data_IF_278259607386
#
_entry.id   IF_278259607386
#
_cell.length_a   1.000
_cell.length_b   1.000
_cell.length_c   1.000
_cell.angle_alpha   90.00
_cell.angle_beta   90.00
_cell.angle_gamma   90.00
#
_symmetry.space_group_name_H-M   'P 1'
#
loop_
_entity.id
_entity.type
_entity.pdbx_description
1 polymer ?
#
# COMPACT_ATOMS: atom_id res chain seq x y z
N UNK A 1 -51.80 -20.20 62.87
CA UNK A 1 -50.24 -21.14 62.57
C UNK A 1 -49.76 -20.33 61.59
N UNK A 2 -48.94 -18.98 61.20
CA UNK A 2 -48.48 -18.51 60.59
C UNK A 2 -47.01 -19.07 60.11
N UNK A 3 -46.65 -20.09 59.44
CA UNK A 3 -45.36 -20.29 59.50
C UNK A 3 -44.39 -19.11 58.41
N UNK A 4 -43.67 -18.67 58.76
CA UNK A 4 -42.37 -17.92 57.91
C UNK A 4 -41.86 -18.54 57.55
N UNK A 5 -42.39 -17.94 55.75
CA UNK A 5 -41.96 -18.64 55.01
C UNK A 5 -40.49 -18.19 54.72
N UNK A 6 -39.40 -19.12 54.64
CA UNK A 6 -38.17 -19.21 54.34
C UNK A 6 -37.61 -17.81 53.42
N UNK A 7 -37.07 -17.13 53.51
CA UNK A 7 -36.24 -16.47 53.05
C UNK A 7 -35.80 -16.69 51.29
N UNK A 8 -36.32 -16.11 50.13
CA UNK A 8 -36.14 -16.32 48.90
C UNK A 8 -34.75 -16.27 48.82
N UNK A 9 -33.53 -16.88 48.61
CA UNK A 9 -32.20 -16.30 47.89
C UNK A 9 -32.18 -15.53 47.85
N UNK A 10 -31.41 -15.19 49.17
CA UNK A 10 -30.02 -14.05 48.85
C UNK A 10 -29.29 -15.11 50.07
N UNK A 11 -28.29 -15.56 49.41
CA UNK A 11 -26.76 -15.73 50.53
C UNK A 11 -25.66 -15.43 50.09
N UNK A 12 -24.78 -15.37 51.38
CA UNK A 12 -22.90 -15.12 50.96
C UNK A 12 -22.90 -15.73 49.38
N UNK A 13 -23.00 -17.11 49.03
CA UNK A 13 -22.37 -17.17 48.00
C UNK A 13 -22.94 -16.73 46.61
N UNK A 14 -23.76 -16.39 46.65
CA UNK A 14 -24.16 -15.61 45.34
C UNK A 14 -23.73 -14.60 45.29
N UNK A 15 -23.61 -13.57 46.66
CA UNK A 15 -22.74 -12.30 46.27
C UNK A 15 -20.80 -12.42 46.14
N UNK A 16 -20.77 -13.35 46.95
CA UNK A 16 -19.12 -13.74 46.48
C UNK A 16 -18.94 -14.07 45.13
N UNK A 17 -19.76 -14.74 44.03
CA UNK A 17 -19.70 -15.38 43.00
C UNK A 17 -20.30 -14.00 41.99
N UNK A 18 -21.30 -13.16 42.32
CA UNK A 18 -21.10 -11.57 41.81
C UNK A 18 -20.15 -10.54 41.96
N UNK A 19 -19.11 -10.75 43.02
CA UNK A 19 -18.35 -10.10 43.41
C UNK A 19 -17.06 -10.99 42.39
N UNK A 20 -17.14 -11.66 42.43
CA UNK A 20 -15.68 -12.15 41.22
C UNK A 20 -16.24 -11.87 40.26
N UNK A 21 -17.56 -12.19 39.14
CA UNK A 21 -17.58 -11.69 37.96
C UNK A 21 -17.43 -10.36 38.03
N UNK A 22 -18.18 -9.30 38.84
CA UNK A 22 -17.40 -8.04 38.78
C UNK A 22 -16.05 -7.52 38.83
N UNK A 23 -15.05 -8.58 39.31
CA UNK A 23 -13.58 -8.30 39.55
C UNK A 23 -13.01 -9.58 37.96
N UNK A 24 -13.61 -9.95 37.41
CA UNK A 24 -13.44 -11.11 36.25
C UNK A 24 -13.26 -9.39 35.83
N UNK A 25 -14.82 -9.00 34.95
CA UNK A 25 -15.05 -7.99 33.97
C UNK A 25 -14.08 -6.60 33.87
N UNK A 26 -13.96 -6.46 35.38
CA UNK A 26 -12.60 -5.23 35.40
C UNK A 26 -11.48 -5.65 34.96
N UNK A 27 -10.87 -6.62 35.41
CA UNK A 27 -9.99 -7.20 34.46
C UNK A 27 -9.95 -7.56 33.38
N UNK A 28 -10.81 -7.67 32.67
CA UNK A 28 -10.85 -7.90 30.65
C UNK A 28 -11.25 -6.06 30.28
N UNK A 29 -12.01 -5.33 31.36
CA UNK A 29 -11.44 -3.77 30.84
C UNK A 29 -10.28 -3.19 30.57
N UNK A 30 -9.62 -3.60 31.75
CA UNK A 30 -8.31 -3.20 32.09
C UNK A 30 -7.29 -3.83 30.95
N UNK A 31 -7.84 -5.17 30.65
CA UNK A 31 -7.06 -5.76 29.14
C UNK A 31 -7.53 -5.00 27.95
N UNK A 32 -8.74 -4.86 27.32
CA UNK A 32 -9.44 -4.51 26.67
C UNK A 32 -8.78 -2.84 26.53
N UNK A 33 -8.83 -2.16 27.38
CA UNK A 33 -8.13 -0.58 27.33
C UNK A 33 -6.30 -0.20 27.11
N UNK A 34 -5.81 -1.20 27.50
CA UNK A 34 -4.49 -1.45 27.40
C UNK A 34 -4.23 -2.32 25.99
N UNK A 35 -5.56 -2.98 25.33
CA UNK A 35 -5.33 -3.22 23.62
C UNK A 35 -5.73 -2.08 22.91
N UNK A 36 -6.67 -1.16 23.78
CA UNK A 36 -6.84 -0.07 22.79
C UNK A 36 -5.92 1.05 22.43
N UNK A 37 -5.39 1.20 23.91
CA UNK A 37 -3.99 1.96 23.63
C UNK A 37 -2.82 1.57 22.71
N UNK A 38 -2.81 0.56 22.91
CA UNK A 38 -1.53 -0.15 22.52
C UNK A 38 -2.48 0.01 20.37
N UNK A 39 -3.39 -0.55 20.17
CA UNK A 39 -3.58 -0.18 18.76
C UNK A 39 -3.57 1.38 18.47
N UNK A 40 -3.99 2.00 18.71
CA UNK A 40 -4.08 3.55 18.53
C UNK A 40 -2.59 3.74 18.56
N UNK A 41 -1.64 3.22 19.73
CA UNK A 41 -0.29 3.90 19.07
C UNK A 41 0.50 3.61 17.93
N UNK A 42 0.33 2.55 17.92
CA UNK A 42 0.56 1.83 16.47
C UNK A 42 -0.16 2.37 14.91
N UNK A 43 -1.43 2.76 15.39
CA UNK A 43 -2.23 3.75 14.43
C UNK A 43 -1.59 4.70 13.57
N UNK A 44 -1.27 5.21 14.98
CA UNK A 44 -0.20 6.78 14.69
C UNK A 44 0.87 6.82 14.61
N UNK A 45 1.86 5.86 15.21
CA UNK A 45 3.01 5.69 14.48
C UNK A 45 3.05 5.27 12.70
N UNK A 46 2.27 4.08 12.41
CA UNK A 46 2.11 3.90 10.95
C UNK A 46 1.74 5.04 9.90
N UNK A 47 0.90 5.77 10.59
CA UNK A 47 -0.09 6.97 10.11
C UNK A 47 1.47 8.12 9.60
N UNK A 48 1.89 8.32 10.83
CA UNK A 48 2.85 9.09 10.78
C UNK A 48 4.22 8.75 9.52
N UNK A 49 4.24 7.30 9.54
CA UNK A 49 5.27 7.12 8.48
C UNK A 49 4.96 7.37 7.16
N UNK A 50 3.49 6.75 7.10
CA UNK A 50 2.95 6.87 5.62
C UNK A 50 3.12 8.44 5.00
N UNK A 51 2.60 9.61 6.12
CA UNK A 51 3.03 10.98 5.59
C UNK A 51 4.63 11.32 5.63
N UNK A 52 5.48 10.60 6.18
CA UNK A 52 6.54 11.17 5.61
C UNK A 52 6.85 10.44 4.34
N UNK A 53 6.07 8.81 3.80
CA UNK A 53 6.81 8.76 2.88
C UNK A 53 6.18 9.52 1.55
N UNK A 54 4.49 9.84 2.23
CA UNK A 54 4.18 10.14 0.74
C UNK A 54 5.11 11.49 0.59
N UNK A 55 5.55 12.29 1.72
CA UNK A 55 6.03 13.75 1.16
C UNK A 55 7.27 13.66 0.63
N UNK A 56 8.01 12.19 1.10
CA UNK A 56 9.52 12.02 0.44
C UNK A 56 8.85 11.58 -1.21
N UNK A 57 7.89 10.85 -1.27
CA UNK A 57 7.53 10.44 -2.61
C UNK A 57 7.05 11.81 -3.55
N UNK A 58 6.08 12.74 -3.19
CA UNK A 58 6.78 13.59 -3.67
C UNK A 58 7.72 14.86 -4.03
N UNK A 59 8.76 15.02 -2.94
CA UNK A 59 9.80 15.47 -3.27
C UNK A 59 10.62 14.63 -4.10
N UNK A 60 10.86 13.87 -4.14
CA UNK A 60 11.38 12.77 -5.08
C UNK A 60 11.38 12.86 -6.72
N UNK A 61 9.78 12.65 -6.64
CA UNK A 61 9.46 12.80 -7.89
C UNK A 61 9.15 14.38 -8.38
N UNK A 62 8.86 15.24 -7.72
CA UNK A 62 8.97 16.56 -8.03
C UNK A 62 10.53 17.25 -8.36
N UNK A 63 11.67 16.53 -7.56
CA UNK A 63 12.87 16.90 -8.22
C UNK A 63 13.29 16.09 -9.17
N UNK A 64 13.05 14.90 -9.51
CA UNK A 64 13.32 14.40 -10.66
C UNK A 64 12.40 14.75 -12.40
N UNK A 65 11.45 15.16 -12.25
CA UNK A 65 11.03 15.96 -12.86
C UNK A 65 11.51 17.49 -13.62
N UNK A 66 11.53 18.19 -12.57
CA UNK A 66 12.63 19.05 -12.81
C UNK A 66 14.02 18.70 -13.48
N UNK A 67 14.75 17.82 -13.26
CA UNK A 67 16.20 17.22 -13.51
C UNK A 67 15.70 17.03 -14.83
N UNK A 68 14.75 16.27 -15.13
CA UNK A 68 14.77 15.87 -16.06
C UNK A 68 14.42 17.06 -17.73
N UNK A 69 13.57 17.79 -17.01
CA UNK A 69 12.94 18.86 -17.51
C UNK A 69 14.32 19.42 -17.84
N UNK A 70 14.72 20.22 -16.97
CA UNK A 70 16.51 20.54 -17.17
C UNK A 70 17.47 20.05 -18.21
N UNK A 71 17.47 18.93 -17.78
CA UNK A 71 18.00 18.12 -18.92
C UNK A 71 17.60 17.79 -20.32
N UNK A 72 16.68 17.89 -20.76
CA UNK A 72 15.84 17.73 -21.67
C UNK A 72 15.73 19.02 -22.79
N UNK A 73 15.03 19.87 -21.82
CA UNK A 73 14.78 21.75 -22.44
C UNK A 73 16.12 22.68 -22.53
N UNK A 74 17.28 22.58 -21.58
CA UNK A 74 18.08 23.34 -21.56
C UNK A 74 19.09 22.52 -21.90
N UNK A 75 20.13 21.51 -21.68
CA UNK A 75 21.42 20.94 -22.14
C UNK A 75 21.39 20.04 -23.78
N UNK A 76 20.27 19.22 -23.73
CA UNK A 76 20.41 18.48 -25.11
C UNK A 76 19.57 19.50 -26.31
N UNK A 77 18.54 20.32 -25.53
CA UNK A 77 18.41 21.64 -27.05
C UNK A 77 19.68 22.64 -27.23
N UNK A 78 20.45 22.26 -26.12
CA UNK A 78 21.41 23.43 -26.36
C UNK A 78 22.75 22.64 -27.40
N UNK A 79 23.06 21.49 -27.00
CA UNK A 79 23.81 20.77 -27.43
C UNK A 79 23.62 20.61 -28.72
N UNK A 80 22.27 20.08 -29.46
CA UNK A 80 21.56 19.71 -30.39
C UNK A 80 21.53 20.60 -31.22
N UNK A 81 22.00 22.56 -30.58
CA UNK A 81 21.63 23.55 -31.59
C UNK A 81 23.00 24.08 -32.20
N UNK A 82 24.19 23.19 -31.02
CA UNK A 82 26.00 24.00 -31.43
C UNK A 82 26.11 22.85 -32.20
N UNK A 83 25.81 21.02 -32.27
CA UNK A 83 26.49 20.37 -32.97
C UNK A 83 25.41 21.19 -34.30
N UNK A 84 24.66 21.06 -34.59
CA UNK A 84 24.09 21.42 -35.72
C UNK A 84 24.76 22.58 -36.34
N UNK A 85 25.31 23.71 -35.68
CA UNK A 85 26.39 25.02 -36.27
C UNK A 85 27.03 24.15 -36.56
N UNK A 86 27.84 23.32 -35.76
CA UNK A 86 29.39 22.90 -35.99
C UNK A 86 29.24 21.78 -37.33
N UNK A 87 27.89 21.19 -37.47
CA UNK A 87 27.91 20.24 -39.15
C UNK A 87 27.92 21.50 -40.33
N UNK A 88 27.39 22.72 -39.51
CA UNK A 88 26.65 23.51 -40.86
C UNK A 88 28.26 24.29 -41.54
N UNK A 89 29.10 24.31 -40.26
CA UNK A 89 30.22 24.94 -40.81
C UNK A 89 31.30 23.97 -41.00
N UNK A 90 31.08 22.88 -40.98
CA UNK A 90 31.90 21.58 -41.76
C UNK A 90 31.06 21.76 -43.01
N UNK A 91 30.73 21.44 -43.19
CA UNK A 91 29.41 22.05 -44.87
C UNK A 91 29.88 23.10 -45.48
N UNK A 92 30.32 24.25 -45.08
CA UNK A 92 30.61 25.16 -45.74
C UNK A 92 32.19 25.19 -45.75
N UNK A 93 32.88 24.29 -44.87
CA UNK A 93 34.48 24.72 -45.01
C UNK A 93 35.64 25.38 -44.10
N UNK A 94 34.14 26.10 -43.27
CA UNK A 94 34.84 26.21 -42.13
C UNK A 94 35.30 25.58 -41.04
N UNK A 95 36.72 25.13 -40.92
CA UNK A 95 37.00 24.22 -40.30
C UNK A 95 37.03 25.13 -38.73
N UNK A 96 37.67 26.46 -38.63
CA UNK A 96 37.75 26.96 -37.38
C UNK A 96 36.90 27.42 -36.96
N UNK A 97 35.13 27.52 -37.05
CA UNK A 97 34.21 27.55 -36.67
C UNK A 97 33.23 26.22 -36.17
N UNK A 98 33.79 25.40 -37.20
CA UNK A 98 33.38 23.99 -36.87
C UNK A 98 34.26 23.14 -35.48
N UNK A 99 35.78 23.68 -35.30
CA UNK A 99 36.56 23.31 -34.14
C UNK A 99 35.93 23.89 -32.91
N UNK A 100 35.57 25.24 -32.95
CA UNK A 100 34.76 25.93 -31.52
C UNK A 100 33.67 25.18 -31.50
N UNK A 101 32.85 25.21 -32.08
CA UNK A 101 31.47 24.27 -32.07
C UNK A 101 31.54 23.65 -31.45
N UNK A 102 32.48 22.89 -32.03
CA UNK A 102 32.72 21.01 -31.35
C UNK A 102 32.95 21.16 -29.83
N UNK A 103 34.08 22.15 -29.61
CA UNK A 103 34.34 22.31 -28.46
C UNK A 103 33.58 22.49 -27.13
N UNK A 104 32.31 23.62 -28.08
CA UNK A 104 31.04 23.91 -27.30
C UNK A 104 30.20 22.79 -26.84
N UNK A 105 30.13 21.87 -28.03
CA UNK A 105 29.36 20.56 -28.09
C UNK A 105 29.89 19.95 -26.82
N UNK A 106 30.90 19.29 -27.46
CA UNK A 106 31.30 18.47 -26.34
C UNK A 106 31.36 19.04 -24.58
N UNK A 107 31.57 20.08 -23.85
CA UNK A 107 31.82 20.77 -22.72
C UNK A 107 29.67 20.87 -22.44
N UNK A 108 28.87 21.16 -23.02
CA UNK A 108 27.44 20.94 -23.29
C UNK A 108 26.90 19.55 -22.59
N UNK A 109 27.76 18.63 -23.30
CA UNK A 109 27.85 17.48 -23.02
C UNK A 109 27.90 16.59 -22.04
N UNK A 110 29.15 17.02 -21.37
CA UNK A 110 29.28 16.89 -19.86
C UNK A 110 28.52 17.87 -18.75
N UNK A 111 27.41 18.61 -19.02
CA UNK A 111 26.89 19.49 -18.28
C UNK A 111 25.44 18.55 -17.54
N UNK A 112 25.08 17.32 -18.40
CA UNK A 112 24.15 16.54 -17.89
C UNK A 112 24.44 15.27 -18.05
N UNK A 113 24.39 13.99 -17.21
CA UNK A 113 23.95 12.95 -17.32
C UNK A 113 23.14 12.29 -18.67
N UNK A 114 21.81 12.64 -19.08
CA UNK A 114 21.40 12.70 -19.98
C UNK A 114 22.09 12.55 -21.31
N UNK A 115 22.99 13.28 -21.80
CA UNK A 115 24.10 13.58 -22.75
C UNK A 115 24.76 12.19 -22.56
N UNK A 116 25.20 11.30 -21.20
CA UNK A 116 26.18 10.34 -21.51
C UNK A 116 25.75 9.07 -22.26
N UNK A 117 26.73 8.45 -22.68
CA UNK A 117 26.59 7.19 -23.36
C UNK A 117 25.73 6.05 -22.91
N UNK A 118 24.92 6.15 -21.62
CA UNK A 118 23.96 5.25 -21.33
C UNK A 118 22.60 5.68 -21.84
N UNK A 119 22.50 7.09 -22.14
CA UNK A 119 21.21 7.48 -22.47
C UNK A 119 20.86 8.19 -23.70
N UNK A 120 22.95 8.43 -24.55
CA UNK A 120 22.66 8.90 -25.87
C UNK A 120 23.66 8.68 -26.80
N UNK A 121 23.33 8.38 -27.77
CA UNK A 121 24.17 8.27 -28.52
C UNK A 121 24.90 9.22 -29.40
N UNK A 122 25.77 10.23 -28.97
CA UNK A 122 26.26 11.51 -29.66
C UNK A 122 27.20 11.22 -30.91
N UNK A 123 27.38 9.92 -30.77
CA UNK A 123 27.80 9.69 -32.82
C UNK A 123 26.14 9.92 -33.72
N UNK A 124 25.70 9.09 -33.44
CA UNK A 124 24.29 9.50 -34.72
C UNK A 124 23.37 10.08 -34.27
N UNK A 125 23.61 11.26 -33.51
CA UNK A 125 22.49 12.24 -33.20
C UNK A 125 21.16 11.40 -32.56
N UNK A 126 21.16 10.85 -32.00
CA UNK A 126 19.39 10.31 -32.31
C UNK A 126 18.96 10.88 -30.76
N UNK A 127 17.54 10.28 -30.76
CA UNK A 127 16.92 11.09 -29.87
C UNK A 127 17.76 10.41 -28.10
N UNK A 128 17.79 10.94 -27.13
CA UNK A 128 18.31 10.45 -25.76
C UNK A 128 17.02 9.37 -24.96
N UNK A 129 17.06 8.73 -25.03
CA UNK A 129 16.98 7.51 -23.70
C UNK A 129 16.07 8.14 -23.04
N UNK A 130 14.92 9.02 -23.00
CA UNK A 130 14.19 9.68 -21.69
C UNK A 130 13.77 8.42 -20.91
N UNK A 131 13.20 7.37 -20.89
CA UNK A 131 12.29 6.25 -19.95
C UNK A 131 14.01 5.92 -19.26
N UNK A 132 14.63 5.42 -20.20
CA UNK A 132 15.90 4.97 -19.14
C UNK A 132 16.12 6.38 -18.38
N UNK A 133 16.32 6.98 -18.64
CA UNK A 133 16.95 8.04 -17.86
C UNK A 133 16.00 8.58 -16.49
N UNK A 134 14.34 8.72 -17.46
CA UNK A 134 13.74 8.74 -16.19
C UNK A 134 13.78 8.08 -14.91
N UNK A 135 13.89 6.66 -15.39
CA UNK A 135 13.31 5.49 -14.74
C UNK A 135 14.58 5.48 -13.41
N UNK A 136 15.78 5.84 -13.85
CA UNK A 136 17.19 5.40 -12.92
C UNK A 136 16.67 6.92 -11.99
N UNK A 137 16.78 7.94 -12.37
CA UNK A 137 16.72 9.32 -11.49
C UNK A 137 15.98 9.36 -10.72
N UNK A 138 14.70 8.93 -10.79
CA UNK A 138 13.60 8.98 -9.77
C UNK A 138 11.97 7.94 -9.79
N UNK A 139 11.71 7.49 -10.86
CA UNK A 139 10.94 6.93 -11.25
C UNK A 139 10.96 5.51 -10.26
N UNK A 140 11.66 4.65 -10.08
CA UNK A 140 11.53 3.80 -9.07
C UNK A 140 11.67 3.95 -7.45
N UNK A 141 12.53 5.11 -7.35
CA UNK A 141 12.45 5.25 -5.92
C UNK A 141 10.88 6.12 -5.25
N UNK A 142 10.10 6.33 -6.40
CA UNK A 142 9.19 7.55 -6.86
C UNK A 142 8.21 6.18 -6.13
N UNK A 143 7.84 5.06 -6.70
CA UNK A 143 7.29 4.43 -6.88
C UNK A 143 7.35 3.15 -5.83
N UNK A 144 8.75 3.08 -5.25
CA UNK A 144 9.05 1.94 -3.94
C UNK A 144 8.31 3.08 -2.91
N UNK A 145 8.90 4.46 -2.66
CA UNK A 145 7.88 5.49 -1.72
C UNK A 145 6.23 5.41 -1.85
N UNK A 146 6.29 5.35 -2.56
CA UNK A 146 4.39 5.33 -2.90
C UNK A 146 3.76 3.60 -2.39
N UNK A 147 4.57 2.75 -2.65
CA UNK A 147 4.55 1.52 -2.33
C UNK A 147 4.37 1.53 -0.84
N UNK A 148 5.40 2.00 0.24
CA UNK A 148 5.50 2.18 1.18
C UNK A 148 4.67 3.33 2.06
N UNK A 149 4.11 4.23 1.29
CA UNK A 149 2.87 4.70 1.75
C UNK A 149 1.45 4.22 1.82
N UNK A 150 1.48 3.59 1.15
CA UNK A 150 0.37 2.75 0.99
C UNK A 150 -0.12 1.52 1.51
N UNK A 151 1.42 0.86 2.02
CA UNK A 151 1.38 -0.32 2.57
C UNK A 151 1.23 0.51 4.58
N UNK A 152 2.07 1.41 5.12
CA UNK A 152 1.73 1.78 6.12
C UNK A 152 0.36 2.96 6.50
N UNK A 153 -0.19 3.25 5.29
CA UNK A 153 -1.82 3.91 5.23
C UNK A 153 -2.27 2.66 5.96
N UNK A 154 -2.37 1.49 5.19
CA UNK A 154 -3.77 0.66 5.38
C UNK A 154 -3.22 -0.11 6.12
N UNK A 155 -1.83 -0.20 7.07
CA UNK A 155 -1.64 -0.61 8.47
C UNK A 155 -2.40 0.60 9.36
N UNK A 156 -2.12 1.61 9.26
CA UNK A 156 -2.87 2.53 10.01
C UNK A 156 -3.91 2.26 9.92
N UNK A 157 -5.13 2.07 9.19
CA UNK A 157 -6.55 1.88 9.29
C UNK A 157 -6.95 0.61 10.04
N UNK A 158 -6.09 -0.44 9.67
CA UNK A 158 -6.39 -1.69 10.29
C UNK A 158 -5.96 -1.92 11.94
N UNK A 159 -5.10 -0.92 12.36
CA UNK A 159 -4.95 -0.57 13.44
C UNK A 159 -6.09 -0.09 14.29
N UNK A 160 -6.45 1.41 13.50
CA UNK A 160 -7.30 1.95 13.81
C UNK A 160 -9.22 1.54 14.19
N UNK A 161 -9.03 0.48 13.01
CA UNK A 161 -10.28 -0.25 13.15
C UNK A 161 -10.27 -1.01 14.64
N UNK A 162 -8.88 -1.69 15.10
CA UNK A 162 -8.74 -2.75 16.23
C UNK A 162 -9.36 -1.60 17.53
N UNK A 163 -8.57 -0.43 17.53
CA UNK A 163 -8.88 0.26 18.57
C UNK A 163 -10.37 0.89 18.99
N UNK A 164 -10.43 1.03 17.31
CA UNK A 164 -12.47 1.57 17.63
C UNK A 164 -13.22 0.15 18.16
N UNK A 165 -12.78 -0.79 18.15
CA UNK A 165 -13.58 -1.95 18.42
C UNK A 165 -13.15 -2.22 20.05
N UNK A 166 -12.54 -2.14 20.39
CA UNK A 166 -11.71 -2.01 22.09
C UNK A 166 -12.49 -1.06 22.54
N UNK A 167 -12.76 0.26 22.21
CA UNK A 167 -13.58 1.07 22.77
C UNK A 167 -15.20 0.76 22.38
N UNK A 168 -15.45 -0.19 21.76
CA UNK A 168 -17.49 -0.73 21.75
C UNK A 168 -17.08 -1.90 22.97
N UNK A 169 -15.71 -2.81 23.14
CA UNK A 169 -15.64 -3.62 24.36
C UNK A 169 -15.84 -2.84 25.61
N UNK A 170 -14.97 -1.69 25.83
CA UNK A 170 -14.92 -1.05 27.20
C UNK A 170 -16.49 -0.74 27.54
N UNK A 171 -17.03 -0.33 26.39
CA UNK A 171 -18.83 0.00 26.29
C UNK A 171 -19.49 -1.02 26.72
N UNK A 172 -19.25 -2.19 26.26
CA UNK A 172 -19.98 -3.31 26.73
C UNK A 172 -20.28 -4.00 27.92
N UNK A 173 -18.40 -4.15 28.46
CA UNK A 173 -18.18 -4.42 29.76
C UNK A 173 -18.52 -3.27 30.65
N UNK A 174 -19.04 -2.23 30.31
CA UNK A 174 -19.11 -1.19 31.64
C UNK A 174 -20.82 -1.35 31.35
N UNK A 175 -21.67 -1.83 30.45
CA UNK A 175 -23.14 -2.13 30.64
C UNK A 175 -22.59 -3.83 31.91
N UNK A 176 -22.09 -4.67 31.77
CA UNK A 176 -22.05 -5.77 32.27
C UNK A 176 -21.69 -5.49 33.50
N UNK A 177 -20.99 -4.66 33.93
CA UNK A 177 -20.66 -4.01 35.32
C UNK A 177 -21.86 -3.38 35.98
N UNK A 178 -22.54 -2.79 35.03
CA UNK A 178 -23.45 -2.23 36.14
C UNK A 178 -25.01 -3.02 35.87
N UNK A 179 -25.02 -4.43 34.87
CA UNK A 179 -26.20 -5.74 35.14
C UNK A 179 -25.46 -6.44 36.38
N UNK A 180 -24.59 -6.30 36.91
CA UNK A 180 -24.03 -7.28 38.02
C UNK A 180 -23.86 -6.74 39.44
N UNK A 181 -24.12 -5.05 38.94
CA UNK A 181 -24.65 -4.27 40.51
C UNK A 181 -25.74 -4.30 41.18
N UNK A 182 -26.49 -4.18 39.60
CA UNK A 182 -28.35 -4.33 39.99
C UNK A 182 -28.33 -6.23 39.89
N UNK A 183 -27.92 -6.75 39.66
CA UNK A 183 -27.98 -8.28 40.30
C UNK A 183 -28.07 -8.25 41.93
N UNK A 184 -27.29 -7.69 42.50
CA UNK A 184 -27.02 -7.74 43.96
C UNK A 184 -27.73 -6.67 44.41
N UNK A 185 -28.69 -5.94 44.08
CA UNK A 185 -29.68 -4.87 45.17
C UNK A 185 -31.29 -5.61 44.12
N UNK A 186 -31.51 -6.06 43.29
CA UNK A 186 -32.62 -6.88 42.91
C UNK A 186 -33.30 -8.51 43.45
N UNK A 187 -33.52 -8.13 44.27
CA UNK A 187 -33.79 -9.52 44.85
C UNK A 187 -34.81 -10.48 44.07
N UNK A 188 -34.82 -11.92 44.39
CA UNK A 188 -35.63 -13.09 43.83
C UNK A 188 -35.00 -13.26 42.64
N UNK A 189 -35.77 -13.79 41.80
CA UNK A 189 -35.52 -14.43 40.27
C UNK A 189 -35.16 -13.52 39.32
N UNK A 190 -35.50 -12.00 39.27
CA UNK A 190 -34.87 -10.95 38.59
C UNK A 190 -33.92 -10.86 38.90
N UNK A 191 -32.61 -10.95 39.71
CA UNK A 191 -31.29 -10.54 40.37
C UNK A 191 -30.28 -11.89 39.45
N UNK A 192 -30.99 -12.66 39.25
CA UNK A 192 -30.33 -13.90 38.45
C UNK A 192 -30.59 -13.72 36.97
N UNK A 193 -31.77 -12.80 36.46
CA UNK A 193 -31.59 -12.30 34.91
C UNK A 193 -30.71 -11.44 34.65
N UNK A 194 -30.13 -10.85 35.54
CA UNK A 194 -29.33 -9.79 35.24
C UNK A 194 -27.82 -9.90 35.50
N UNK A 195 -27.44 -11.25 36.54
CA UNK A 195 -26.44 -11.79 36.04
C UNK A 195 -26.36 -12.51 34.98
N UNK A 196 -27.35 -13.78 34.29
CA UNK A 196 -27.39 -14.27 33.34
C UNK A 196 -27.10 -13.74 32.16
N UNK A 197 -27.69 -12.71 31.95
CA UNK A 197 -27.27 -11.56 30.93
C UNK A 197 -26.13 -10.79 30.72
N UNK A 198 -25.05 -10.38 32.14
CA UNK A 198 -23.91 -9.70 32.26
C UNK A 198 -23.05 -10.83 31.84
N UNK A 199 -23.39 -11.96 32.40
CA UNK A 199 -22.36 -13.01 31.72
C UNK A 199 -22.61 -13.37 30.73
N UNK A 200 -23.78 -13.78 29.97
CA UNK A 200 -23.60 -13.87 28.23
C UNK A 200 -23.29 -12.18 27.18
N UNK A 201 -22.99 -11.46 27.50
CA UNK A 201 -22.43 -10.28 27.34
C UNK A 201 -21.39 -10.04 27.17
N UNK A 202 -20.65 -10.18 28.57
CA UNK A 202 -19.40 -10.41 28.95
C UNK A 202 -18.34 -11.49 27.80
N UNK A 203 -19.49 -12.64 28.07
CA UNK A 203 -18.54 -14.01 27.14
C UNK A 203 -18.74 -13.51 25.83
N UNK A 204 -19.61 -13.19 25.28
CA UNK A 204 -19.47 -12.83 23.76
C UNK A 204 -18.60 -11.36 23.47
N UNK A 205 -18.52 -10.68 24.59
CA UNK A 205 -17.09 -9.57 24.48
C UNK A 205 -15.95 -10.23 24.55
N UNK A 206 -15.57 -11.37 25.18
CA UNK A 206 -14.11 -11.95 25.23
C UNK A 206 -14.03 -12.58 24.28
N UNK A 207 -14.87 -13.44 23.40
CA UNK A 207 -14.62 -13.89 22.31
C UNK A 207 -14.46 -12.73 21.26
N UNK A 208 -15.48 -12.07 21.10
CA UNK A 208 -14.96 -10.93 19.96
C UNK A 208 -13.67 -10.53 20.18
N UNK A 209 -13.58 -10.10 21.34
CA UNK A 209 -12.05 -9.52 21.61
C UNK A 209 -10.90 -10.14 20.94
N UNK A 210 -10.83 -11.31 21.58
CA UNK A 210 -10.20 -12.39 21.17
C UNK A 210 -10.16 -12.30 19.51
N UNK A 211 -11.52 -12.51 18.75
CA UNK A 211 -11.09 -12.40 17.72
C UNK A 211 -10.55 -11.39 16.56
N UNK A 212 -10.75 -10.01 17.39
CA UNK A 212 -9.72 -9.11 16.84
C UNK A 212 -8.66 -9.00 17.07
N UNK A 213 -7.83 -9.64 18.27
CA UNK A 213 -6.78 -9.91 18.40
C UNK A 213 -6.40 -10.73 16.96
N UNK A 214 -6.91 -11.86 16.95
CA UNK A 214 -6.40 -12.82 15.78
C UNK A 214 -6.49 -12.33 14.35
N UNK A 215 -7.23 -11.31 13.85
CA UNK A 215 -7.19 -10.40 12.58
C UNK A 215 -6.01 -10.17 12.15
N UNK A 216 -5.83 -10.79 10.61
CA UNK A 216 -4.33 -10.41 9.88
C UNK A 216 -4.41 -8.60 10.30
N UNK A 217 -3.23 -7.64 10.33
CA UNK A 217 -3.19 -6.88 9.90
C UNK A 217 -2.34 -6.91 8.05
N UNK A 218 -2.52 -6.24 7.41
CA UNK A 218 -2.29 -6.28 6.00
C UNK A 218 -0.28 -5.79 5.97
N UNK A 219 0.33 -7.12 5.78
CA UNK A 219 1.62 -6.50 5.65
C UNK A 219 2.45 -7.29 4.10
N UNK A 220 2.93 -6.46 3.61
CA UNK A 220 3.62 -6.45 2.08
C UNK A 220 5.13 -6.36 2.77
N UNK A 221 5.95 -7.26 2.60
CA UNK A 221 7.51 -7.55 2.81
C UNK A 221 8.08 -6.30 2.26
N UNK A 222 8.86 -5.62 1.95
CA UNK A 222 9.68 -5.05 2.16
C UNK A 222 10.47 -4.87 0.42
N UNK A 223 10.86 -6.20 0.67
CA UNK A 223 11.37 -6.89 -0.60
C UNK A 223 10.86 -6.93 -1.75
N UNK A 224 9.28 -6.77 -1.47
CA UNK A 224 8.24 -7.42 -2.67
C UNK A 224 7.84 -6.16 -2.81
N UNK A 225 7.96 -4.65 -2.56
CA UNK A 225 7.66 -3.42 -2.74
C UNK A 225 8.84 -2.89 -3.81
N UNK A 226 10.32 -3.47 -3.65
CA UNK A 226 11.16 -2.88 -4.06
C UNK A 226 11.39 -3.88 -5.03
N UNK A 227 11.25 -5.22 -5.32
CA UNK A 227 10.84 -5.94 -6.90
C UNK A 227 9.72 -5.01 -7.74
N UNK A 228 8.91 -4.88 -6.95
CA UNK A 228 7.99 -4.11 -7.87
C UNK A 228 8.46 -3.30 -7.82
N UNK A 229 8.79 -2.26 -7.56
CA UNK A 229 9.53 -0.71 -8.03
C UNK A 229 10.33 -1.04 -8.76
N UNK A 230 11.28 -1.71 -9.04
CA UNK A 230 12.43 -1.99 -10.32
C UNK A 230 11.51 -2.55 -11.70
N UNK A 231 10.54 -3.29 -11.25
CA UNK A 231 9.63 -3.83 -12.63
C UNK A 231 9.02 -2.97 -13.43
N UNK A 232 8.04 -1.82 -12.37
CA UNK A 232 8.06 -0.49 -13.14
C UNK A 232 8.78 0.47 -13.88
N UNK A 233 9.78 0.21 -13.35
CA UNK A 233 11.21 0.96 -13.75
C UNK A 233 11.61 0.71 -14.94
N UNK A 234 11.77 -1.18 -14.87
CA UNK A 234 12.12 -1.70 -15.92
C UNK A 234 11.18 -1.54 -17.38
N UNK A 235 9.44 -1.46 -16.55
CA UNK A 235 8.40 -1.35 -17.98
C UNK A 235 8.38 0.49 -18.29
N UNK A 236 8.75 1.06 -17.54
CA UNK A 236 9.02 2.45 -17.79
C UNK A 236 10.01 2.55 -19.43
N UNK A 237 10.63 1.43 -19.18
CA UNK A 237 12.61 1.46 -19.68
C UNK A 237 11.77 0.94 -21.35
N UNK A 238 10.65 0.19 -21.10
CA UNK A 238 10.06 -0.62 -22.27
C UNK A 238 11.36 -2.01 -21.96
N UNK A 239 11.91 -2.03 -20.93
CA UNK A 239 12.28 -3.70 -21.08
C UNK A 239 11.11 -4.79 -20.36
N UNK A 240 10.02 -5.13 -21.14
CA UNK A 240 9.04 -5.86 -20.81
C UNK A 240 9.54 -7.31 -20.05
N UNK A 241 10.00 -7.77 -20.33
CA UNK A 241 10.79 -9.08 -20.33
C UNK A 241 11.22 -9.35 -19.14
N UNK A 242 12.29 -8.51 -18.83
CA UNK A 242 12.82 -8.24 -17.37
C UNK A 242 12.18 -7.70 -16.27
N UNK A 243 10.91 -6.74 -16.59
CA UNK A 243 9.82 -6.29 -16.18
C UNK A 243 8.91 -7.31 -15.20
N UNK A 244 8.44 -8.18 -16.16
CA UNK A 244 7.89 -9.50 -15.48
C UNK A 244 8.97 -10.34 -14.58
N UNK A 245 10.01 -10.55 -14.93
CA UNK A 245 10.78 -11.24 -13.89
C UNK A 245 10.95 -10.59 -12.51
N UNK A 246 10.84 -9.16 -12.51
CA UNK A 246 11.22 -8.64 -11.52
C UNK A 246 9.22 -8.65 -10.50
N UNK A 247 8.67 -8.39 -11.58
CA UNK A 247 7.09 -8.58 -11.11
C UNK A 247 7.06 -10.20 -10.34
N UNK A 248 7.37 -11.15 -10.49
CA UNK A 248 7.58 -13.13 -10.64
C UNK A 248 8.44 -12.61 -8.83
N UNK A 249 9.32 -12.11 -8.84
CA UNK A 249 10.05 -12.20 -7.43
C UNK A 249 9.03 -11.42 -6.79
N UNK A 250 8.26 -10.37 -6.84
CA UNK A 250 7.45 -9.57 -6.02
C UNK A 250 6.41 -10.30 -5.84
N UNK A 251 5.76 -11.10 -6.34
CA UNK A 251 4.69 -12.23 -6.56
C UNK A 251 5.40 -13.49 -5.91
N UNK A 252 6.54 -14.12 -5.97
CA UNK A 252 7.01 -15.12 -4.93
C UNK A 252 6.99 -14.55 -3.13
N UNK A 253 7.78 -13.19 -3.13
CA UNK A 253 7.29 -12.86 -1.91
C UNK A 253 5.66 -12.18 -1.51
N UNK A 254 5.20 -12.03 -2.28
CA UNK A 254 3.58 -11.26 -1.62
C UNK A 254 2.55 -12.28 -2.56
N UNK A 255 2.83 -13.47 -2.80
CA UNK A 255 1.37 -14.24 -3.71
C UNK A 255 0.14 -13.26 -3.64
N UNK A 256 -0.56 -12.42 -3.41
CA UNK A 256 -2.03 -11.73 -2.62
C UNK A 256 -1.61 -10.22 -3.60
N UNK A 257 -0.14 -9.77 -4.04
CA UNK A 257 -0.04 -8.34 -4.51
C UNK A 257 -0.31 -8.30 -5.91
N UNK A 258 -1.72 -7.64 -5.98
CA UNK A 258 -2.16 -7.22 -7.01
C UNK A 258 -2.16 -6.50 -8.00
N UNK A 259 -1.58 -5.37 -7.34
CA UNK A 259 -0.75 -4.05 -8.03
C UNK A 259 0.35 -5.27 -8.96
N UNK A 260 1.06 -5.81 -8.54
CA UNK A 260 1.90 -6.66 -9.02
C UNK A 260 1.47 -7.60 -10.65
N UNK A 261 0.44 -8.14 -10.20
CA UNK A 261 -0.27 -9.06 -11.21
C UNK A 261 -0.70 -8.32 -11.90
N UNK A 262 -1.25 -7.03 -11.89
CA UNK A 262 -1.71 -5.81 -12.92
C UNK A 262 -0.98 -5.28 -13.70
N UNK A 263 0.64 -5.12 -12.97
CA UNK A 263 1.97 -5.00 -14.12
C UNK A 263 2.39 -5.80 -14.58
N UNK A 264 2.60 -7.22 -14.12
CA UNK A 264 3.10 -7.90 -15.08
C UNK A 264 2.07 -8.33 -15.92
N UNK A 265 0.62 -8.17 -15.81
CA UNK A 265 -0.19 -8.41 -17.32
C UNK A 265 -0.24 -7.58 -18.25
N UNK A 266 0.51 -5.78 -17.87
CA UNK A 266 0.45 -4.95 -18.65
C UNK A 266 2.02 -4.98 -19.69
N UNK A 267 3.23 -5.61 -18.91
CA UNK A 267 3.81 -6.06 -19.02
C UNK A 267 4.08 -7.54 -20.38
N UNK A 268 3.30 -8.42 -19.82
CA UNK A 268 2.82 -9.40 -20.83
C UNK A 268 1.94 -8.93 -22.38
N UNK A 269 1.47 -7.93 -22.31
CA UNK A 269 0.55 -7.66 -23.09
C UNK A 269 1.36 -7.07 -24.04
N UNK A 270 2.68 -6.19 -24.14
CA UNK A 270 3.45 -5.20 -24.98
C UNK A 270 3.99 -6.64 -25.23
N UNK A 271 4.37 -7.60 -24.60
CA UNK A 271 5.08 -8.51 -25.22
C UNK A 271 4.50 -9.51 -25.94
N UNK A 272 3.20 -9.36 -26.05
CA UNK A 272 1.73 -10.13 -26.91
C UNK A 272 1.89 -11.00 -26.47
N UNK A 273 2.57 -11.79 -25.44
CA UNK A 273 1.82 -12.91 -24.45
C UNK A 273 0.33 -12.44 -24.24
N UNK A 274 -0.38 -12.90 -24.59
CA UNK A 274 -1.89 -11.94 -24.28
C UNK A 274 -2.55 -12.96 -23.18
N UNK A 275 -2.38 -14.54 -23.66
CA UNK A 275 -3.11 -15.35 -22.55
C UNK A 275 -2.40 -15.16 -21.07
N UNK A 276 -1.21 -14.81 -20.86
CA UNK A 276 -0.39 -14.54 -19.69
C UNK A 276 -0.94 -13.49 -18.81
N UNK A 277 -0.80 -12.30 -20.26
CA UNK A 277 -1.52 -11.05 -19.57
C UNK A 277 -3.01 -10.80 -19.17
N UNK A 278 -4.23 -11.94 -19.41
CA UNK A 278 -5.63 -12.14 -19.10
C UNK A 278 -5.59 -13.10 -17.69
N UNK A 279 -4.58 -13.97 -17.94
CA UNK A 279 -4.54 -14.68 -16.52
C UNK A 279 -3.88 -13.62 -15.48
N UNK A 280 -2.74 -13.05 -15.89
CA UNK A 280 -2.40 -11.99 -14.63
C UNK A 280 -3.71 -11.02 -14.81
N UNK A 281 -4.13 -10.60 -15.42
CA UNK A 281 -5.17 -9.79 -15.19
C UNK A 281 -6.16 -9.78 -14.07
N UNK A 282 -6.66 -11.20 -14.22
CA UNK A 282 -7.70 -12.01 -13.19
C UNK A 282 -7.54 -12.21 -12.07
N UNK A 283 -5.83 -12.66 -12.03
CA UNK A 283 -4.93 -12.84 -10.58
C UNK A 283 -4.97 -11.70 -9.59
N UNK A 284 -5.07 -9.97 -10.65
CA UNK A 284 -5.12 -8.92 -9.90
C UNK A 284 -6.71 -8.67 -9.34
N UNK A 285 -6.97 -8.76 -10.11
CA UNK A 285 -8.99 -8.95 -9.54
C UNK A 285 -9.03 -9.92 -8.58
N UNK A 286 -8.56 -10.88 -8.83
CA UNK A 286 -8.90 -12.03 -7.64
C UNK A 286 -8.33 -11.67 -6.56
N UNK A 287 -7.15 -11.29 -6.17
CA UNK A 287 -6.43 -10.32 -5.09
C UNK A 287 -7.01 -8.80 -4.74
N UNK A 288 -8.10 -8.22 -5.30
CA UNK A 288 -8.60 -7.21 -4.90
C UNK A 288 -8.76 -5.84 -5.28
N UNK A 289 -8.10 -6.06 -6.67
CA UNK A 289 -7.97 -4.73 -7.99
C UNK A 289 -9.50 -5.22 -9.17
N UNK A 290 -10.48 -4.65 -8.26
CA UNK A 290 -11.36 -4.72 -9.27
C UNK A 290 -11.60 -2.99 -9.56
N UNK A 291 -10.84 -2.68 -9.80
CA UNK A 291 -10.87 -0.92 -10.48
C UNK A 291 -11.06 -1.23 -12.49
N UNK A 292 -12.15 0.09 -12.38
CA UNK A 292 -12.36 0.49 -14.24
C UNK A 292 -10.91 0.16 -14.96
N UNK A 293 -9.47 0.61 -14.73
CA UNK A 293 -8.13 0.27 -15.69
C UNK A 293 -8.49 -1.15 -15.69
N UNK A 294 -8.12 -2.27 -14.58
CA UNK A 294 -8.00 -2.98 -14.72
C UNK A 294 -8.78 -4.38 -15.41
N UNK A 295 -10.21 -3.99 -15.42
CA UNK A 295 -11.38 -4.42 -16.19
C UNK A 295 -11.50 -3.90 -17.81
N UNK A 296 -10.83 -2.70 -17.68
CA UNK A 296 -10.70 -1.94 -19.19
C UNK A 296 -10.00 -2.66 -20.10
N UNK A 297 -8.47 -2.68 -19.14
CA UNK A 297 -7.23 -3.26 -19.60
C UNK A 297 -7.62 -4.80 -20.14
N UNK A 298 -8.42 -5.35 -19.12
CA UNK A 298 -8.29 -7.11 -19.32
C UNK A 298 -9.35 -7.05 -20.90
N UNK A 299 -10.24 -6.25 -20.75
CA UNK A 299 -11.43 -6.48 -22.32
C UNK A 299 -10.55 -5.77 -23.24
N UNK A 300 -9.55 -4.80 -23.13
CA UNK A 300 -8.91 -4.95 -23.94
C UNK A 300 -7.77 -6.20 -24.99
N UNK A 301 -7.16 -6.55 -23.73
CA UNK A 301 -6.98 -7.72 -23.78
C UNK A 301 -7.44 -8.81 -24.64
N UNK A 302 -8.60 -9.41 -24.06
CA UNK A 302 -9.37 -9.91 -24.88
C UNK A 302 -9.83 -9.52 -25.97
N UNK A 303 -10.15 -8.32 -26.27
CA UNK A 303 -10.07 -7.90 -27.74
C UNK A 303 -9.30 -8.06 -28.46
N UNK A 304 -8.10 -7.69 -28.09
CA UNK A 304 -7.17 -8.32 -29.09
C UNK A 304 -6.54 -9.78 -29.63
N UNK A 305 -6.96 -10.30 -28.22
CA UNK A 305 -6.98 -11.95 -28.59
C UNK A 305 -7.74 -12.43 -29.20
N UNK A 306 -8.75 -11.79 -29.74
CA UNK A 306 -9.78 -12.23 -30.70
C UNK A 306 -10.87 -13.02 -29.81
N UNK A 307 -10.86 -12.80 -28.36
CA UNK A 307 -11.71 -13.11 -27.50
C UNK A 307 -12.95 -12.37 -27.28
N UNK A 308 -13.37 -12.38 -28.51
CA UNK A 308 -14.54 -11.02 -28.32
C UNK A 308 -15.91 -11.50 -27.36
N UNK A 309 -16.33 -12.82 -27.18
CA UNK A 309 -17.20 -13.24 -26.20
C UNK A 309 -17.09 -13.00 -25.04
N UNK A 310 -15.79 -12.73 -24.49
CA UNK A 310 -15.58 -12.65 -23.25
C UNK A 310 -14.65 -11.20 -23.13
N UNK A 311 -14.89 -10.24 -24.48
CA UNK A 311 -14.56 -8.52 -23.94
C UNK A 311 -15.84 -7.93 -23.62
N UNK A 312 -16.66 -8.58 -23.88
CA UNK A 312 -18.11 -7.85 -23.80
C UNK A 312 -18.59 -7.97 -22.39
N UNK A 313 -18.22 -9.43 -22.02
CA UNK A 313 -18.54 -9.32 -20.45
C UNK A 313 -18.04 -8.63 -19.45
#
# INVERSE_FOLDING_TARGET
MDRPRPPLFTGEPFERLVALLIALVALLAALAGYLEATAGARSDMALRNAQQYALQAVGTRTRGEINVGYALSDAFRLWLEVDSQAAVAELTGDSADAERYGVVRDTVADLSPLLDSGYFDRENSSLPDINAYESDIFMVQSVLLTEQFKHNFNAAEAWDGKAQRYVTHLTLLTVTLFLYGLSTTVVGRVGYWFMGIGTLISTITLVWMVLVVLEPTPQLPEAAMVAYAEGVGLRHQDRYAEAVVAFEEALTLAPEYADAYYEKARANFQLRNYADSINDYRAAIDNGREDTNTLWNLGWTYYIAGLLDAAID
#
